data_IF_456182978788
#
_entry.id   IF_456182978788
#
_cell.length_a   1.000
_cell.length_b   1.000
_cell.length_c   1.000
_cell.angle_alpha   90.00
_cell.angle_beta   90.00
_cell.angle_gamma   90.00
#
_symmetry.space_group_name_H-M   'P 1'
#
loop_
_entity.id
_entity.type
_entity.pdbx_description
1 polymer ?
#
# COMPACT_ATOMS: atom_id res chain seq x y z
N UNK A 1 -20.58 16.15 20.64
CA UNK A 1 -19.37 15.56 21.15
C UNK A 1 -19.35 14.10 20.26
N UNK A 2 -20.54 13.44 20.73
CA UNK A 2 -20.93 12.05 20.20
C UNK A 2 -20.17 12.23 18.67
N UNK A 3 -21.06 13.08 17.73
CA UNK A 3 -20.40 12.66 16.06
C UNK A 3 -18.92 12.78 15.75
N UNK A 4 -18.17 13.97 16.75
CA UNK A 4 -17.16 14.43 16.22
C UNK A 4 -16.09 13.08 16.51
N UNK A 5 -16.45 12.52 17.94
CA UNK A 5 -15.71 11.40 18.47
C UNK A 5 -15.71 10.10 17.51
N UNK A 6 -16.71 9.60 17.10
CA UNK A 6 -16.86 8.99 15.99
C UNK A 6 -16.21 8.98 14.77
N UNK A 7 -16.50 10.22 14.38
CA UNK A 7 -15.82 10.62 13.08
C UNK A 7 -13.93 10.28 13.69
N UNK A 8 -13.53 10.96 14.42
CA UNK A 8 -12.25 10.83 15.11
C UNK A 8 -11.90 9.27 15.12
N UNK A 9 -12.66 8.46 15.76
CA UNK A 9 -11.86 6.94 15.89
C UNK A 9 -12.86 5.95 13.94
N UNK A 10 -13.14 6.68 13.43
CA UNK A 10 -13.53 5.82 11.72
C UNK A 10 -11.73 6.64 11.25
N UNK A 11 -11.32 7.58 11.56
CA UNK A 11 -10.07 7.85 10.96
C UNK A 11 -8.93 6.94 11.96
N UNK A 12 -8.98 6.41 12.88
CA UNK A 12 -8.26 5.76 13.69
C UNK A 12 -8.03 4.56 12.87
N UNK A 13 -9.22 4.11 12.64
CA UNK A 13 -9.69 2.84 12.23
C UNK A 13 -9.07 2.84 10.67
N UNK A 14 -9.44 3.93 10.14
CA UNK A 14 -8.69 3.67 8.43
C UNK A 14 -7.13 3.88 8.59
N UNK A 15 -6.03 4.75 9.26
CA UNK A 15 -5.05 4.41 9.65
C UNK A 15 -4.31 2.93 10.52
N UNK A 16 -5.05 2.09 10.89
CA UNK A 16 -5.06 0.72 11.11
C UNK A 16 -5.04 -0.07 9.82
N UNK A 17 -6.11 -0.01 8.75
CA UNK A 17 -6.18 -0.51 8.12
C UNK A 17 -5.22 -0.36 6.88
N UNK A 18 -4.93 1.10 6.50
CA UNK A 18 -4.09 1.33 5.39
C UNK A 18 -2.77 0.63 6.21
N UNK A 19 -2.75 0.93 7.03
CA UNK A 19 -0.99 -0.23 7.85
C UNK A 19 -1.16 -1.68 7.39
N UNK A 20 -2.23 -1.93 7.63
CA UNK A 20 -2.55 -3.21 7.85
C UNK A 20 -2.74 -3.94 6.22
N UNK A 21 -3.06 -3.05 5.18
CA UNK A 21 -3.11 -3.36 3.98
C UNK A 21 -1.44 -3.44 3.17
N UNK A 22 -0.73 -1.90 3.76
CA UNK A 22 0.37 -1.94 3.28
C UNK A 22 1.54 -3.01 3.85
N UNK A 23 1.15 -4.04 4.85
CA UNK A 23 1.60 -4.78 5.39
C UNK A 23 1.78 -6.39 4.57
N UNK A 24 0.53 -6.30 4.36
CA UNK A 24 0.06 -8.00 3.75
C UNK A 24 0.64 -7.58 2.38
N UNK A 25 0.39 -6.37 1.96
CA UNK A 25 0.51 -6.40 0.31
C UNK A 25 2.17 -6.53 0.19
N UNK A 26 2.86 -5.90 1.29
CA UNK A 26 4.61 -6.51 1.26
C UNK A 26 4.90 -7.81 1.18
N UNK A 27 4.24 -8.31 2.06
CA UNK A 27 4.26 -9.92 2.22
C UNK A 27 4.03 -10.51 1.00
N UNK A 28 3.43 -10.24 0.09
CA UNK A 28 3.04 -10.70 -0.97
C UNK A 28 3.88 -10.23 -1.99
N UNK A 29 4.16 -9.54 -1.79
CA UNK A 29 5.43 -8.94 -3.15
C UNK A 29 6.65 -9.76 -2.93
N UNK A 30 7.03 -10.10 -1.82
CA UNK A 30 8.39 -10.92 -1.30
C UNK A 30 8.24 -11.52 -1.96
N UNK A 31 6.95 -12.84 -1.88
CA UNK A 31 6.74 -13.90 -2.49
C UNK A 31 5.98 -13.93 -4.04
N UNK A 32 6.38 -13.01 -4.59
CA UNK A 32 5.72 -13.21 -6.41
C UNK A 32 6.88 -13.77 -7.19
N UNK A 33 7.99 -14.33 -6.61
CA UNK A 33 8.86 -15.04 -7.19
C UNK A 33 8.04 -16.64 -7.14
N UNK A 34 7.09 -17.13 -6.24
CA UNK A 34 6.71 -18.19 -5.93
C UNK A 34 5.34 -18.20 -6.77
N UNK A 35 4.34 -17.00 -6.69
CA UNK A 35 3.41 -16.89 -7.71
C UNK A 35 4.06 -17.13 -9.41
N UNK A 36 5.13 -16.51 -9.88
CA UNK A 36 5.21 -16.54 -10.92
C UNK A 36 5.89 -17.72 -11.37
N UNK A 37 6.05 -18.75 -10.24
CA UNK A 37 6.70 -20.10 -10.55
C UNK A 37 5.51 -21.03 -10.78
N UNK A 38 4.85 -20.61 -10.42
CA UNK A 38 3.16 -21.41 -10.68
C UNK A 38 2.51 -21.35 -12.05
N UNK A 39 3.35 -20.14 -13.53
CA UNK A 39 2.88 -20.33 -14.02
C UNK A 39 3.25 -21.37 -15.24
N UNK A 40 2.86 -21.99 -15.63
CA UNK A 40 3.13 -23.27 -16.33
C UNK A 40 3.16 -22.96 -18.12
N UNK A 41 3.37 -22.01 -18.18
CA UNK A 41 2.77 -21.99 -20.05
C UNK A 41 3.94 -22.15 -20.55
N UNK A 42 4.54 -22.58 -21.82
CA UNK A 42 5.15 -22.97 -22.44
C UNK A 42 6.00 -21.75 -23.41
N UNK A 43 7.79 -22.02 -22.74
CA UNK A 43 8.14 -20.06 -22.88
C UNK A 43 8.90 -20.35 -24.25
N UNK A 44 8.94 -19.46 -25.03
CA UNK A 44 9.64 -18.95 -26.37
C UNK A 44 10.13 -17.91 -26.57
N UNK A 45 11.49 -18.14 -27.16
CA UNK A 45 12.59 -17.11 -27.31
C UNK A 45 12.44 -15.77 -28.50
N UNK A 46 11.39 -16.43 -29.19
CA UNK A 46 10.58 -15.45 -30.34
C UNK A 46 10.07 -14.66 -29.93
N UNK A 47 10.71 -13.27 -30.62
CA UNK A 47 10.03 -12.00 -29.88
C UNK A 47 8.58 -11.53 -29.96
N UNK A 48 7.85 -12.10 -31.08
CA UNK A 48 6.50 -11.85 -30.86
C UNK A 48 5.76 -12.97 -30.22
N UNK A 49 6.10 -14.15 -29.47
CA UNK A 49 5.64 -14.98 -28.70
C UNK A 49 6.19 -14.81 -27.29
N UNK A 50 7.06 -13.98 -27.38
CA UNK A 50 7.32 -12.89 -25.75
C UNK A 50 7.14 -11.79 -25.26
N UNK A 51 6.41 -11.54 -26.18
CA UNK A 51 5.64 -10.43 -26.02
C UNK A 51 3.90 -10.58 -25.52
N UNK A 52 3.58 -11.69 -26.13
CA UNK A 52 2.42 -12.62 -25.70
C UNK A 52 2.40 -13.29 -24.28
N UNK A 53 3.53 -13.92 -24.51
CA UNK A 53 4.20 -14.55 -22.82
C UNK A 53 3.88 -13.35 -21.65
N UNK A 54 4.86 -12.01 -21.93
CA UNK A 54 4.64 -11.11 -21.05
C UNK A 54 2.85 -10.68 -20.66
N UNK A 55 2.56 -10.49 -21.90
CA UNK A 55 1.07 -9.55 -21.55
C UNK A 55 0.45 -10.69 -20.74
N UNK A 56 0.29 -11.74 -20.92
CA UNK A 56 -0.30 -12.56 -20.50
C UNK A 56 0.37 -12.83 -19.05
N UNK A 57 1.33 -13.46 -19.06
CA UNK A 57 2.42 -12.76 -17.40
C UNK A 57 1.73 -11.87 -16.49
N UNK A 58 1.49 -10.72 -17.13
CA UNK A 58 1.17 -9.29 -16.42
C UNK A 58 -0.31 -9.62 -15.89
N UNK A 59 -1.05 -10.57 -17.02
CA UNK A 59 -2.25 -10.35 -16.29
C UNK A 59 -2.79 -11.44 -15.43
N UNK A 60 -1.94 -12.46 -15.68
CA UNK A 60 -1.70 -13.54 -14.29
C UNK A 60 -1.40 -13.22 -13.33
N UNK A 61 -0.11 -12.31 -13.19
CA UNK A 61 0.52 -12.34 -11.69
C UNK A 61 -1.01 -10.86 -11.02
N UNK A 62 -1.58 -9.94 -12.17
CA UNK A 62 -2.52 -9.19 -11.41
C UNK A 62 -4.03 -9.97 -11.04
N UNK A 63 -4.07 -10.70 -11.51
CA UNK A 63 -5.16 -11.55 -11.00
C UNK A 63 -4.96 -12.46 -9.61
N UNK A 64 -3.67 -13.12 -9.90
CA UNK A 64 -3.60 -14.01 -8.58
C UNK A 64 -3.27 -12.92 -7.10
N UNK A 65 -2.57 -11.73 -7.50
CA UNK A 65 -2.40 -11.10 -6.41
C UNK A 65 -3.50 -10.50 -5.88
N UNK A 66 -4.26 -10.17 -6.84
CA UNK A 66 -5.57 -9.28 -6.25
C UNK A 66 -6.61 -9.99 -5.56
N UNK A 67 -6.37 -11.20 -6.26
CA UNK A 67 -7.44 -12.23 -5.66
C UNK A 67 -6.66 -12.76 -3.91
N UNK A 68 -5.38 -13.21 -3.85
CA UNK A 68 -4.85 -13.26 -2.29
C UNK A 68 -4.95 -11.95 -1.63
N UNK A 69 -5.13 -10.90 -2.29
CA UNK A 69 -4.79 -9.46 -1.31
C UNK A 69 -6.90 -9.46 -0.83
N UNK A 70 -7.53 -10.10 -1.94
CA UNK A 70 -8.97 -9.64 -1.34
C UNK A 70 -9.60 -10.87 -0.81
N UNK A 71 -9.14 -12.00 -0.90
CA UNK A 71 -9.31 -13.39 0.15
C UNK A 71 -8.72 -12.93 1.78
N UNK A 72 -7.32 -12.22 2.03
CA UNK A 72 -6.48 -12.51 2.94
C UNK A 72 -7.15 -11.11 3.88
N UNK A 73 -7.35 -10.10 3.13
CA UNK A 73 -7.68 -8.87 3.20
C UNK A 73 -9.32 -8.52 3.82
N UNK A 74 -10.13 -9.09 2.89
CA UNK A 74 -11.84 -8.93 3.11
C UNK A 74 -11.98 -9.68 4.45
N UNK A 75 -11.51 -10.81 4.82
CA UNK A 75 -11.91 -11.58 6.15
C UNK A 75 -11.22 -10.75 7.18
N UNK A 76 -10.65 -9.98 7.10
CA UNK A 76 -9.73 -9.11 8.75
C UNK A 76 -10.54 -7.79 8.61
N UNK A 77 -10.89 -7.38 7.46
CA UNK A 77 -11.43 -5.71 7.24
C UNK A 77 -12.86 -6.06 7.55
N UNK A 78 -13.50 -6.86 6.82
CA UNK A 78 -14.53 -7.45 7.31
C UNK A 78 -14.99 -7.61 9.04
N UNK A 79 -14.22 -8.22 9.93
CA UNK A 79 -14.38 -8.39 10.93
C UNK A 79 -14.15 -6.89 11.47
N UNK A 80 -13.03 -6.07 11.34
CA UNK A 80 -13.03 -4.63 11.79
C UNK A 80 -13.99 -3.52 11.56
N UNK A 81 -15.00 -3.97 10.11
CA UNK A 81 -16.25 -3.11 9.84
C UNK A 81 -17.17 -3.64 11.10
N UNK A 82 -17.22 -4.54 10.81
CA UNK A 82 -18.20 -5.34 11.91
C UNK A 82 -17.99 -4.80 13.05
N UNK A 83 -17.21 -5.30 13.65
CA UNK A 83 -16.96 -4.26 15.46
C UNK A 83 -17.20 -2.58 15.05
N UNK A 84 -16.42 -1.59 14.28
CA UNK A 84 -16.78 -0.43 14.38
C UNK A 84 -18.02 -0.09 13.99
N UNK A 85 -19.14 -0.89 13.23
CA UNK A 85 -20.21 -0.53 13.36
C UNK A 85 -21.22 -1.49 14.06
N UNK A 86 -21.00 -2.18 14.71
CA UNK A 86 -21.02 -2.64 16.11
C UNK A 86 -21.28 -1.33 17.49
N UNK A 87 -19.83 -1.26 17.50
CA UNK A 87 -20.01 0.03 18.42
C UNK A 87 -20.74 0.86 18.30
N UNK A 88 -20.67 1.57 17.18
CA UNK A 88 -21.11 2.97 16.77
C UNK A 88 -22.99 2.38 16.94
N UNK A 89 -23.40 1.72 16.57
CA UNK A 89 -24.74 1.18 16.63
C UNK A 89 -24.92 1.17 18.01
N UNK A 90 -24.10 0.05 19.36
CA UNK A 90 -24.35 0.54 20.87
C UNK A 90 -24.61 2.01 21.25
N UNK A 91 -23.63 3.31 20.76
CA UNK A 91 -23.26 4.13 21.13
C UNK A 91 -25.04 5.11 20.97
N UNK A 92 -24.84 4.51 20.14
CA UNK A 92 -26.41 5.18 19.22
C UNK A 92 -27.47 5.03 20.00
N UNK A 93 -27.36 3.33 20.26
CA UNK A 93 -28.58 2.26 20.87
C UNK A 93 -28.90 3.15 22.94
N UNK A 94 -27.51 3.23 22.93
CA UNK A 94 -27.57 4.19 24.60
C UNK A 94 -28.19 5.33 24.59
N UNK A 95 -27.69 6.52 23.57
CA UNK A 95 -28.37 7.23 23.29
C UNK A 95 -30.02 7.19 22.99
N UNK A 96 -30.50 6.73 22.40
CA UNK A 96 -31.66 6.31 22.28
C UNK A 96 -32.94 5.34 23.07
N UNK A 97 -33.52 6.33 23.85
CA UNK A 97 -34.65 5.95 25.42
C UNK A 97 -35.78 5.43 24.28
N UNK A 98 -36.29 5.58 23.66
CA UNK A 98 -37.39 5.27 22.86
C UNK A 98 -37.36 3.81 22.45
N UNK A 99 -38.00 2.56 22.86
CA UNK A 99 -38.16 1.65 22.68
C UNK A 99 -38.73 1.34 21.16
N UNK A 100 -39.23 1.81 20.46
CA UNK A 100 -39.78 1.58 19.21
C UNK A 100 -38.12 2.07 18.42
N UNK A 101 -37.58 2.96 18.70
CA UNK A 101 -37.07 3.82 17.69
C UNK A 101 -35.56 2.52 18.01
N UNK A 102 -34.92 2.43 19.04
CA UNK A 102 -34.09 0.85 19.31
C UNK A 102 -34.64 -0.23 18.81
N UNK A 103 -35.64 -0.71 18.68
CA UNK A 103 -36.05 -1.69 17.60
C UNK A 103 -35.65 -1.46 15.93
N UNK A 104 -35.84 -0.28 15.24
CA UNK A 104 -35.83 0.18 14.14
C UNK A 104 -34.05 0.01 14.02
N UNK A 105 -33.36 0.73 14.61
CA UNK A 105 -32.04 0.85 15.14
C UNK A 105 -31.11 -0.60 15.00
N UNK A 106 -31.82 -1.52 15.73
CA UNK A 106 -31.24 -3.23 16.07
C UNK A 106 -31.73 -3.69 14.84
N UNK A 107 -32.53 -3.89 14.09
CA UNK A 107 -33.29 -4.15 12.72
C UNK A 107 -32.47 -3.98 11.38
N UNK A 108 -31.38 -2.85 11.51
CA UNK A 108 -31.03 -2.03 10.46
C UNK A 108 -29.51 -2.69 10.70
N UNK A 109 -29.44 -4.21 10.09
CA UNK A 109 -28.43 -4.86 9.25
C UNK A 109 -27.57 -3.86 8.75
N UNK A 110 -25.98 -4.16 8.60
CA UNK A 110 -24.38 -3.87 7.83
C UNK A 110 -25.38 -4.05 7.12
N UNK A 111 -24.93 -3.37 5.62
CA UNK A 111 -24.41 -3.78 4.47
C UNK A 111 -23.52 -5.13 4.38
N UNK A 112 -24.25 -6.09 4.09
CA UNK A 112 -23.44 -7.71 4.18
C UNK A 112 -22.43 -7.60 2.79
N UNK A 113 -22.71 -6.72 1.65
CA UNK A 113 -22.55 -7.00 0.56
C UNK A 113 -21.24 -6.36 0.33
N UNK A 114 -20.31 -5.51 1.33
CA UNK A 114 -19.10 -4.37 1.29
C UNK A 114 -17.94 -5.39 0.59
N UNK A 115 -17.16 -5.15 -0.63
CA UNK A 115 -16.15 -5.87 -0.99
C UNK A 115 -15.00 -4.74 -1.73
N UNK A 116 -13.49 -4.79 -1.19
CA UNK A 116 -12.85 -3.67 -1.71
C UNK A 116 -12.84 -3.86 -2.87
N UNK A 117 -12.20 -2.77 -3.71
CA UNK A 117 -11.88 -3.77 -4.90
C UNK A 117 -10.13 -2.94 -5.01
N UNK A 118 -9.20 -3.67 -4.98
CA UNK A 118 -7.90 -3.71 -5.18
C UNK A 118 -7.70 -3.69 -6.77
N UNK A 119 -7.17 -1.91 -7.03
CA UNK A 119 -6.77 -1.72 -8.19
C UNK A 119 -4.99 -1.55 -8.39
N UNK A 120 -4.75 -2.82 -8.87
CA UNK A 120 -3.50 -3.47 -9.11
C UNK A 120 -3.42 -3.27 -10.76
N UNK A 121 -2.48 -2.74 -11.54
CA UNK A 121 -2.36 -2.84 -13.09
C UNK A 121 -0.98 -3.26 -13.61
N UNK A 122 -0.86 -4.39 -13.37
CA UNK A 122 0.60 -4.75 -13.81
C UNK A 122 1.17 -4.88 -15.03
N UNK A 123 0.04 -4.99 -15.93
CA UNK A 123 0.45 -4.60 -17.66
C UNK A 123 0.87 -2.97 -17.28
N UNK A 124 -0.10 -2.07 -17.50
CA UNK A 124 1.01 -0.67 -17.51
C UNK A 124 1.86 -0.28 -16.75
N UNK A 125 2.08 -0.92 -15.27
CA UNK A 125 3.38 -0.79 -14.05
C UNK A 125 4.37 -1.41 -14.72
N UNK A 126 4.55 -2.75 -15.65
CA UNK A 126 5.20 -3.58 -16.24
C UNK A 126 6.21 -2.94 -17.82
N UNK A 127 4.84 -2.29 -18.68
CA UNK A 127 5.29 -2.27 -19.81
C UNK A 127 6.89 -2.07 -20.70
N UNK A 128 7.07 -1.34 -19.21
CA UNK A 128 9.16 -0.63 -19.81
C UNK A 128 9.18 -2.16 -19.63
N UNK A 129 9.23 -3.18 -19.38
CA UNK A 129 10.47 -4.56 -19.08
C UNK A 129 10.99 -4.88 -20.31
N UNK A 130 12.26 -4.45 -19.77
CA UNK A 130 13.17 -5.10 -21.04
C UNK A 130 13.77 -6.40 -20.29
N UNK A 131 13.85 -7.48 -21.13
CA UNK A 131 14.17 -9.10 -20.99
C UNK A 131 15.74 -8.84 -21.60
N UNK A 132 16.65 -9.52 -20.80
CA UNK A 132 18.01 -10.19 -21.03
C UNK A 132 18.21 -11.91 -21.02
N UNK A 133 17.45 -11.80 -22.06
CA UNK A 133 17.62 -13.86 -21.88
C UNK A 133 19.00 -14.39 -22.89
N UNK A 134 19.33 -13.23 -23.53
CA UNK A 134 20.60 -13.19 -24.40
C UNK A 134 21.34 -14.11 -23.45
N UNK A 135 22.12 -15.71 -24.05
CA UNK A 135 23.83 -16.14 -23.51
C UNK A 135 24.62 -15.29 -23.11
N UNK A 136 24.57 -14.80 -21.83
CA UNK A 136 26.04 -14.41 -21.64
C UNK A 136 26.97 -15.29 -20.80
N UNK A 137 28.37 -15.49 -21.52
CA UNK A 137 29.18 -16.38 -20.98
C UNK A 137 30.03 -16.13 -19.75
N UNK A 138 29.54 -16.81 -18.63
CA UNK A 138 30.29 -16.53 -17.30
C UNK A 138 31.88 -15.87 -17.30
N UNK A 139 32.41 -16.03 -18.35
CA UNK A 139 34.04 -16.09 -18.30
C UNK A 139 34.26 -15.16 -19.55
N UNK A 140 33.07 -14.40 -20.24
CA UNK A 140 33.58 -13.71 -20.92
C UNK A 140 35.17 -12.64 -20.57
N UNK A 141 35.85 -12.30 -21.69
CA UNK A 141 36.57 -11.74 -21.95
C UNK A 141 36.66 -10.65 -20.88
N UNK A 142 35.12 -9.58 -21.07
CA UNK A 142 34.50 -8.00 -20.13
C UNK A 142 34.83 -8.40 -18.86
N UNK A 143 34.20 -9.79 -18.14
CA UNK A 143 33.91 -10.18 -16.90
C UNK A 143 35.49 -10.63 -16.37
N UNK A 144 35.99 -11.59 -17.16
CA UNK A 144 37.85 -11.48 -16.64
C UNK A 144 38.24 -10.11 -16.57
N UNK A 145 37.81 -9.49 -17.38
CA UNK A 145 39.06 -7.90 -17.34
C UNK A 145 38.18 -7.35 -16.21
N UNK A 146 37.32 -7.74 -15.59
CA UNK A 146 36.80 -6.37 -14.57
C UNK A 146 37.19 -7.14 -13.40
N UNK A 147 37.41 -8.92 -13.54
CA UNK A 147 37.97 -9.61 -12.19
C UNK A 147 39.44 -9.50 -12.08
N UNK A 148 40.44 -9.24 -13.00
CA UNK A 148 41.68 -9.41 -13.12
C UNK A 148 42.31 -7.97 -13.17
N UNK A 149 41.14 -6.55 -13.98
CA UNK A 149 41.65 -5.16 -13.65
C UNK A 149 41.22 -4.28 -12.57
N UNK A 150 40.73 -4.88 -11.60
CA UNK A 150 40.49 -4.38 -10.38
C UNK A 150 41.84 -4.69 -9.52
N UNK A 151 42.39 -3.50 -10.08
CA UNK A 151 43.64 -3.44 -8.77
C UNK A 151 43.44 -3.54 -7.38
N UNK A 152 44.32 -4.78 -6.81
CA UNK A 152 44.28 -4.54 -5.86
C UNK A 152 43.61 -4.71 -4.45
N UNK A 153 42.90 -5.09 -4.03
CA UNK A 153 42.76 -5.99 -2.75
C UNK A 153 42.16 -7.52 -2.07
N UNK A 154 43.64 -8.06 -2.15
CA UNK A 154 43.73 -9.34 -1.66
C UNK A 154 43.73 -8.99 0.03
N UNK A 155 42.41 -9.24 0.40
CA UNK A 155 42.37 -9.77 1.52
C UNK A 155 40.92 -10.56 1.86
N UNK A 156 41.05 -11.51 2.67
CA UNK A 156 40.57 -13.01 2.68
C UNK A 156 39.23 -12.40 2.75
N UNK A 157 38.57 -13.19 2.16
CA UNK A 157 36.93 -13.16 2.65
C UNK A 157 35.98 -14.20 1.56
N UNK A 158 35.46 -14.91 1.62
CA UNK A 158 34.48 -16.25 0.93
C UNK A 158 33.48 -15.59 0.01
N UNK A 159 32.99 -16.22 -1.04
CA UNK A 159 32.23 -16.21 -1.60
C UNK A 159 31.07 -15.07 -1.62
N UNK A 160 30.76 -14.43 -2.57
CA UNK A 160 29.61 -13.57 -2.92
C UNK A 160 29.55 -13.77 -4.69
N UNK A 161 28.85 -15.21 -4.69
CA UNK A 161 28.68 -15.24 -6.33
C UNK A 161 27.25 -14.79 -6.68
N UNK A 162 26.62 -14.45 -5.39
CA UNK A 162 25.31 -13.58 -5.84
C UNK A 162 24.78 -12.51 -4.65
N UNK A 163 25.59 -10.80 -5.83
CA UNK A 163 24.78 -10.15 -5.40
C UNK A 163 25.59 -8.93 -6.68
N UNK A 164 24.77 -8.00 -6.67
CA UNK A 164 24.89 -6.64 -7.04
C UNK A 164 24.82 -6.92 -9.01
N UNK A 165 23.59 -7.28 -9.01
CA UNK A 165 22.55 -6.42 -10.18
C UNK A 165 21.78 -5.35 -9.49
N UNK A 166 21.90 -4.62 -9.13
CA UNK A 166 21.35 -3.11 -8.25
C UNK A 166 21.82 -2.32 -7.97
N UNK A 167 21.41 -0.96 -7.59
CA UNK A 167 22.19 0.65 -7.51
C UNK A 167 23.74 0.78 -8.25
N UNK A 168 22.95 1.05 -9.97
CA UNK A 168 23.61 2.45 -9.62
C UNK A 168 22.75 3.06 -10.90
N UNK A 169 21.65 3.46 -10.63
CA UNK A 169 20.58 4.29 -11.14
C UNK A 169 19.70 5.41 -9.91
N UNK A 170 20.42 6.22 -10.15
CA UNK A 170 20.15 7.88 -9.21
C UNK A 170 21.43 8.23 -8.29
N UNK A 171 22.32 9.23 -9.00
CA UNK A 171 22.23 10.67 -8.20
C UNK A 171 22.83 11.55 -9.68
N UNK A 172 22.20 12.52 -9.89
CA UNK A 172 21.94 13.84 -10.54
C UNK A 172 21.89 14.67 -9.57
N UNK A 173 22.77 15.79 -9.26
CA UNK A 173 22.68 17.00 -9.20
C UNK A 173 22.71 17.74 -7.30
N UNK A 174 23.22 18.34 -6.48
CA UNK A 174 24.15 19.45 -6.97
C UNK A 174 25.04 20.11 -5.47
N UNK A 175 25.62 20.94 -5.73
CA UNK A 175 26.08 22.12 -5.15
C UNK A 175 27.78 22.47 -4.78
N UNK A 176 28.14 22.95 -5.66
CA UNK A 176 29.74 23.87 -5.73
C UNK A 176 30.48 24.43 -4.32
N UNK A 177 31.48 24.33 -4.12
CA UNK A 177 32.30 25.13 -3.82
C UNK A 177 33.66 24.85 -4.65
N UNK A 178 34.01 25.89 -5.75
CA UNK A 178 35.58 26.53 -6.36
C UNK A 178 35.91 26.26 -5.65
N UNK A 179 37.69 25.76 -6.60
CA UNK A 179 38.82 26.62 -6.54
C UNK A 179 39.49 26.03 -8.46
N UNK A 180 39.49 26.83 -8.93
CA UNK A 180 40.10 26.41 -10.42
C UNK A 180 41.52 26.49 -10.38
N UNK A 181 42.20 25.49 -11.45
CA UNK A 181 43.21 25.86 -12.46
C UNK A 181 42.47 25.11 -13.37
N UNK A 182 42.73 25.68 -14.90
CA UNK A 182 42.92 25.56 -16.15
C UNK A 182 43.00 23.81 -16.69
N UNK A 183 42.61 23.52 -18.21
CA UNK A 183 42.03 24.50 -19.25
C UNK A 183 41.95 23.41 -20.26
N UNK A 184 40.67 23.55 -20.67
CA UNK A 184 40.97 23.53 -22.58
C UNK A 184 40.98 22.05 -23.18
N UNK A 185 40.24 21.11 -23.47
CA UNK A 185 39.16 20.82 -24.97
C UNK A 185 39.85 19.49 -25.92
N UNK A 186 39.06 18.78 -25.41
CA UNK A 186 38.68 17.96 -26.71
C UNK A 186 39.44 17.26 -27.38
N UNK A 187 39.08 15.65 -28.22
CA UNK A 187 39.34 14.93 -29.26
C UNK A 187 40.26 13.80 -28.59
N UNK A 188 39.78 12.49 -29.49
CA UNK A 188 40.31 11.87 -29.85
C UNK A 188 40.72 10.50 -29.11
N UNK A 189 40.09 9.77 -28.27
CA UNK A 189 39.96 8.05 -29.32
C UNK A 189 41.11 7.45 -29.99
N UNK A 190 42.86 7.70 -29.74
CA UNK A 190 43.82 7.22 -29.65
C UNK A 190 44.63 7.44 -29.06
N UNK A 191 44.24 7.51 -27.62
CA UNK A 191 45.35 7.84 -26.72
C UNK A 191 45.82 6.89 -25.75
N UNK A 192 44.74 5.88 -25.69
CA UNK A 192 44.77 4.46 -25.25
C UNK A 192 45.29 3.06 -25.81
N UNK A 193 45.35 3.50 -27.27
CA UNK A 193 46.22 3.06 -28.54
C UNK A 193 47.94 3.62 -27.80
N UNK A 194 47.99 4.78 -28.19
CA UNK A 194 49.38 4.94 -27.73
C UNK A 194 49.99 5.10 -26.57
N UNK A 195 49.34 4.54 -25.29
CA UNK A 195 49.92 4.54 -24.35
C UNK A 195 50.20 2.84 -24.29
N UNK A 196 49.30 2.11 -24.99
CA UNK A 196 49.68 0.54 -24.90
C UNK A 196 50.86 0.67 -25.63
N UNK A 197 51.19 1.32 -27.05
CA UNK A 197 52.34 0.83 -27.57
C UNK A 197 53.45 1.77 -26.94
N UNK A 198 53.43 2.81 -25.69
CA UNK A 198 55.08 3.35 -25.10
C UNK A 198 55.02 2.67 -23.94
N UNK A 199 54.46 1.16 -23.54
CA UNK A 199 54.74 0.64 -23.04
C UNK A 199 55.39 -0.48 -23.84
N UNK A 200 55.59 -0.80 -24.98
CA UNK A 200 56.36 -2.01 -25.77
C UNK A 200 57.89 -1.06 -25.62
N UNK A 201 58.18 0.35 -25.72
CA UNK A 201 59.57 0.85 -25.58
C UNK A 201 60.47 1.31 -24.66
N UNK A 202 59.97 0.57 -23.03
CA UNK A 202 60.41 0.69 -22.26
C UNK A 202 61.64 -0.66 -22.18
N UNK A 203 61.99 -0.98 -23.55
CA UNK A 203 62.42 -2.51 -23.15
C UNK A 203 63.86 -2.35 -24.08
N UNK A 204 64.92 -1.32 -23.73
CA UNK A 204 65.77 -1.15 -24.80
C UNK A 204 67.47 -1.20 -23.70
N UNK A 205 67.13 -1.95 -22.32
CA UNK A 205 68.40 -2.27 -21.72
C UNK A 205 68.84 -3.76 -22.31
N UNK A 206 70.12 -4.00 -22.56
CA UNK A 206 70.76 -5.12 -23.15
C UNK A 206 70.93 -6.17 -21.89
N UNK A 207 70.07 -6.06 -20.52
CA UNK A 207 70.02 -7.43 -19.71
C UNK A 207 68.50 -7.93 -20.56
N UNK A 208 67.24 -7.01 -20.96
CA UNK A 208 66.27 -7.37 -20.97
C UNK A 208 66.00 -7.83 -21.83
N UNK A 209 67.15 -8.47 -23.07
CA UNK A 209 67.36 -8.85 -24.42
C UNK A 209 67.27 -10.94 -23.93
N UNK A 210 67.49 -11.11 -23.12
CA UNK A 210 68.16 -12.44 -22.26
C UNK A 210 66.46 -12.91 -21.64
N UNK A 211 65.62 -11.86 -21.49
CA UNK A 211 64.10 -12.03 -20.35
C UNK A 211 63.70 -12.17 -21.63
N UNK A 212 63.62 -11.50 -22.94
CA UNK A 212 62.56 -11.79 -23.86
C UNK A 212 63.29 -13.01 -24.78
N UNK A 213 64.72 -13.06 -24.89
CA UNK A 213 65.03 -14.06 -24.99
C UNK A 213 64.92 -15.69 -24.95
N UNK A 214 64.45 -15.68 -23.44
CA UNK A 214 64.36 -17.17 -22.55
C UNK A 214 63.08 -17.23 -22.54
N UNK A 215 62.08 -16.08 -22.94
CA UNK A 215 60.51 -15.53 -22.53
C UNK A 215 60.25 -15.94 -24.05
N UNK A 216 60.84 -16.38 -25.54
CA UNK A 216 60.45 -16.29 -26.77
C UNK A 216 60.72 -18.08 -26.52
N UNK A 217 62.10 -18.43 -26.48
CA UNK A 217 62.53 -20.14 -26.41
C UNK A 217 61.21 -20.69 -25.04
N UNK A 218 60.91 -20.25 -24.40
CA UNK A 218 60.26 -20.92 -23.42
C UNK A 218 58.34 -20.67 -24.09
N UNK A 219 58.32 -20.29 -24.83
CA UNK A 219 57.24 -19.63 -25.90
C UNK A 219 56.97 -20.60 -26.83
N UNK A 220 58.05 -21.10 -27.54
CA UNK A 220 58.47 -21.88 -28.90
C UNK A 220 58.25 -23.00 -28.05
N UNK A 221 58.47 -24.13 -26.81
CA UNK A 221 58.75 -25.23 -25.85
C UNK A 221 57.44 -25.41 -25.58
N UNK A 222 56.81 -24.70 -24.75
CA UNK A 222 55.65 -25.00 -23.77
C UNK A 222 54.70 -23.88 -24.09
N UNK A 223 54.65 -22.95 -24.98
CA UNK A 223 53.86 -21.57 -24.76
C UNK A 223 52.41 -22.29 -25.74
N UNK A 224 52.99 -22.80 -26.82
CA UNK A 224 51.85 -23.05 -27.68
C UNK A 224 50.57 -24.28 -26.96
N UNK A 225 51.71 -25.53 -26.45
CA UNK A 225 50.44 -26.42 -25.59
C UNK A 225 50.07 -26.01 -24.44
N UNK A 226 50.06 -24.80 -23.35
CA UNK A 226 49.76 -24.16 -22.29
C UNK A 226 48.69 -23.64 -23.19
N UNK A 227 48.74 -22.30 -23.98
CA UNK A 227 47.92 -22.03 -25.06
C UNK A 227 46.40 -22.59 -25.66
N UNK A 228 46.94 -23.83 -26.03
CA UNK A 228 46.24 -25.04 -26.50
C UNK A 228 45.32 -25.67 -25.40
N UNK A 229 45.86 -25.94 -24.24
CA UNK A 229 45.08 -26.14 -22.81
C UNK A 229 44.37 -25.33 -22.43
N UNK A 230 44.69 -24.19 -22.37
CA UNK A 230 43.86 -23.04 -21.15
C UNK A 230 42.46 -22.73 -22.73
N UNK A 231 43.18 -22.20 -24.01
CA UNK A 231 41.93 -22.09 -24.70
C UNK A 231 41.04 -23.28 -24.83
N UNK A 232 41.32 -25.03 -24.88
CA UNK A 232 40.70 -26.05 -24.87
C UNK A 232 40.04 -26.64 -23.63
N UNK A 233 40.10 -25.77 -22.61
CA UNK A 233 39.38 -25.65 -21.14
C UNK A 233 38.68 -24.28 -21.30
N UNK A 234 38.67 -23.16 -22.05
CA UNK A 234 38.04 -22.45 -22.24
C UNK A 234 36.88 -22.77 -23.19
N UNK A 235 37.35 -23.16 -24.13
CA UNK A 235 35.76 -23.81 -24.62
C UNK A 235 35.22 -24.52 -24.58
N UNK A 236 35.80 -25.71 -23.77
CA UNK A 236 35.13 -26.95 -23.19
C UNK A 236 33.83 -25.66 -22.01
N UNK A 237 34.11 -25.18 -21.38
CA UNK A 237 33.45 -24.31 -20.71
C UNK A 237 32.59 -23.59 -21.31
N UNK A 238 32.72 -23.33 -22.62
CA UNK A 238 31.99 -22.20 -23.30
C UNK A 238 30.88 -22.97 -23.50
N UNK A 239 31.27 -24.76 -24.49
CA UNK A 239 30.57 -25.25 -24.91
C UNK A 239 29.73 -25.95 -23.42
N UNK A 240 29.93 -26.24 -22.53
CA UNK A 240 29.24 -26.58 -21.46
C UNK A 240 28.08 -25.62 -20.64
N UNK A 241 28.32 -24.48 -21.03
CA UNK A 241 27.45 -23.21 -20.47
C UNK A 241 26.33 -23.20 -21.49
N UNK A 242 26.91 -23.18 -23.25
CA UNK A 242 26.43 -22.99 -24.12
C UNK A 242 24.93 -24.48 -24.21
N UNK A 243 25.62 -25.42 -23.85
CA UNK A 243 24.79 -26.48 -23.80
C UNK A 243 23.78 -26.55 -22.73
N UNK A 244 23.99 -25.83 -21.70
CA UNK A 244 22.87 -26.30 -20.04
C UNK A 244 22.21 -24.10 -20.73
N UNK A 245 22.67 -23.66 -21.39
CA UNK A 245 21.64 -22.59 -21.48
C UNK A 245 20.57 -23.39 -22.80
N UNK A 246 19.34 -23.94 -22.22
CA UNK A 246 18.48 -24.44 -22.49
C UNK A 246 16.97 -23.91 -22.29
N UNK A 247 16.21 -23.66 -23.02
CA UNK A 247 14.66 -23.07 -23.16
C UNK A 247 14.34 -23.02 -21.41
N UNK A 248 14.23 -24.23 -20.43
CA UNK A 248 14.24 -23.89 -19.09
C UNK A 248 15.41 -22.74 -18.17
N UNK A 249 16.34 -22.68 -18.48
CA UNK A 249 17.32 -21.74 -18.29
C UNK A 249 16.60 -20.54 -18.04
N UNK A 250 16.25 -20.13 -19.15
CA UNK A 250 16.29 -18.78 -20.36
C UNK A 250 14.58 -18.55 -19.56
N UNK A 251 13.64 -19.03 -19.30
CA UNK A 251 12.42 -19.14 -18.50
C UNK A 251 12.70 -19.00 -17.15
N UNK A 252 13.73 -19.69 -16.57
CA UNK A 252 13.84 -19.03 -14.99
C UNK A 252 14.77 -17.58 -14.66
N UNK A 253 15.38 -17.64 -15.57
CA UNK A 253 16.24 -15.93 -15.55
C UNK A 253 15.20 -14.70 -15.85
N UNK A 254 14.31 -15.09 -16.98
CA UNK A 254 13.39 -14.30 -17.49
C UNK A 254 12.52 -14.26 -16.53
N UNK A 255 11.66 -15.34 -15.47
CA UNK A 255 10.98 -15.17 -14.73
C UNK A 255 11.31 -14.10 -13.17
N UNK A 256 12.84 -14.74 -12.97
CA UNK A 256 13.35 -14.33 -11.70
C UNK A 256 13.81 -12.41 -11.75
N UNK A 257 14.57 -12.23 -13.42
CA UNK A 257 14.11 -10.44 -13.81
C UNK A 257 12.75 -10.00 -13.64
N UNK A 258 12.03 -10.73 -13.94
CA UNK A 258 10.81 -10.48 -14.07
C UNK A 258 10.15 -10.07 -12.68
N UNK A 259 10.19 -10.99 -11.71
CA UNK A 259 10.00 -11.01 -10.09
C UNK A 259 11.02 -9.91 -9.41
N UNK A 260 11.88 -9.77 -10.07
CA UNK A 260 12.45 -8.40 -8.93
C UNK A 260 12.12 -6.83 -9.43
N UNK A 261 11.78 -7.12 -10.82
CA UNK A 261 10.85 -6.04 -11.60
C UNK A 261 9.77 -5.74 -11.04
N UNK A 262 9.23 -6.62 -11.19
CA UNK A 262 7.45 -6.27 -10.65
C UNK A 262 7.46 -5.94 -9.48
N UNK A 263 8.78 -6.92 -8.08
CA UNK A 263 8.11 -6.36 -6.78
C UNK A 263 8.86 -5.26 -6.65
N UNK A 264 9.81 -4.38 -7.37
CA UNK A 264 10.29 -3.04 -7.26
C UNK A 264 9.41 -2.31 -7.49
N UNK A 265 8.76 -2.65 -8.73
CA UNK A 265 7.58 -1.32 -9.07
C UNK A 265 6.20 -1.33 -8.46
N UNK A 266 5.58 -2.87 -7.77
CA UNK A 266 5.05 -2.77 -7.34
C UNK A 266 4.75 -2.08 -5.85
N UNK A 267 6.09 -2.22 -5.02
CA UNK A 267 6.69 -1.54 -4.01
C UNK A 267 6.31 -0.53 -4.18
N UNK A 268 6.31 0.66 -5.21
CA UNK A 268 6.24 1.80 -5.33
C UNK A 268 4.76 2.61 -5.08
N UNK A 269 3.75 1.76 -5.58
CA UNK A 269 2.19 2.07 -5.82
C UNK A 269 1.65 1.30 -4.20
N UNK A 270 2.25 0.50 -3.73
CA UNK A 270 1.46 -0.07 -2.80
C UNK A 270 1.04 0.74 -1.38
N UNK A 271 1.74 2.33 -1.25
CA UNK A 271 1.06 3.25 -0.37
C UNK A 271 -0.26 3.83 -1.15
N UNK A 272 -0.16 4.09 -2.55
CA UNK A 272 -1.39 4.32 -3.10
C UNK A 272 -2.35 3.48 -3.32
N UNK A 273 -2.07 2.17 -3.20
CA UNK A 273 -2.96 1.05 -3.23
C UNK A 273 -3.49 1.49 -1.72
N UNK A 274 -2.86 1.21 -0.76
CA UNK A 274 -3.49 1.08 0.57
C UNK A 274 -4.30 2.27 1.13
N UNK A 275 -4.06 3.45 0.40
CA UNK A 275 -4.78 4.79 0.89
C UNK A 275 -6.13 4.75 0.04
N UNK A 276 -5.98 4.17 -1.27
CA UNK A 276 -7.15 3.54 -1.87
C UNK A 276 -7.95 2.49 -1.10
N UNK A 277 -7.68 1.74 -0.53
CA UNK A 277 -8.38 1.01 -0.21
C UNK A 277 -9.23 1.53 1.27
N UNK A 278 -8.35 2.15 1.96
CA UNK A 278 -8.24 2.46 3.42
C UNK A 278 -9.33 4.23 3.28
N UNK A 279 -9.30 4.54 1.84
CA UNK A 279 -10.84 5.72 1.41
C UNK A 279 -11.77 4.77 1.47
N UNK A 280 -11.51 3.42 0.89
CA UNK A 280 -13.04 2.86 0.02
C UNK A 280 -13.70 2.45 1.58
N UNK A 281 -13.05 1.79 2.88
CA UNK A 281 -13.62 1.58 3.71
C UNK A 281 -14.07 2.89 4.71
N UNK A 282 -13.14 4.25 4.99
CA UNK A 282 -13.43 5.39 5.33
C UNK A 282 -15.35 5.61 4.65
N UNK A 283 -15.28 5.55 3.81
CA UNK A 283 -16.29 5.85 2.72
C UNK A 283 -17.65 5.29 3.40
N UNK A 284 -17.53 3.89 3.58
CA UNK A 284 -18.93 3.05 4.11
C UNK A 284 -18.94 3.28 5.32
N UNK A 285 -17.68 3.67 6.63
CA UNK A 285 -18.17 3.96 7.71
C UNK A 285 -18.70 5.02 7.79
N UNK A 286 -18.11 6.04 7.41
CA UNK A 286 -19.14 7.56 6.86
C UNK A 286 -20.46 7.47 6.68
N UNK A 287 -21.06 6.95 5.99
CA UNK A 287 -22.27 7.12 4.95
C UNK A 287 -22.85 6.09 6.29
N UNK A 288 -22.45 4.55 6.92
CA UNK A 288 -23.27 4.23 7.85
C UNK A 288 -23.13 5.22 9.25
N UNK A 289 -22.20 5.98 9.65
CA UNK A 289 -22.82 7.16 10.59
C UNK A 289 -23.21 8.16 10.27
N UNK A 290 -23.34 8.40 9.07
CA UNK A 290 -24.55 9.66 8.45
C UNK A 290 -25.94 8.99 8.64
N UNK A 291 -25.89 7.67 8.41
CA UNK A 291 -27.45 7.28 8.80
C UNK A 291 -28.02 7.20 10.44
N UNK A 292 -26.69 6.57 11.21
CA UNK A 292 -27.38 6.46 12.26
C UNK A 292 -27.35 7.99 13.52
N UNK A 293 -26.72 8.70 12.49
CA UNK A 293 -26.73 10.29 12.83
C UNK A 293 -28.36 11.09 12.95
N UNK A 294 -28.49 10.79 11.78
CA UNK A 294 -29.64 10.68 11.49
C UNK A 294 -30.91 10.29 11.82
N UNK A 295 -31.29 9.37 12.73
CA UNK A 295 -31.79 8.43 13.27
C UNK A 295 -31.80 9.16 14.99
N UNK A 296 -30.69 9.80 15.45
CA UNK A 296 -30.48 10.37 16.57
C UNK A 296 -30.73 11.56 16.40
N UNK A 297 -31.24 12.06 15.68
CA UNK A 297 -31.72 13.69 15.20
C UNK A 297 -33.29 13.44 15.02
N UNK A 298 -33.99 12.67 14.72
CA UNK A 298 -35.44 11.97 14.13
C UNK A 298 -35.76 11.54 15.86
N UNK A 299 -34.96 10.93 16.95
CA UNK A 299 -35.28 10.75 17.58
C UNK A 299 -35.51 11.90 18.72
N UNK A 300 -34.35 13.05 18.12
CA UNK A 300 -34.35 14.16 19.12
C UNK A 300 -35.27 15.10 19.09
N UNK A 301 -35.81 14.98 17.74
CA UNK A 301 -36.82 15.99 17.26
C UNK A 301 -38.24 15.66 18.19
N UNK A 302 -38.18 14.06 18.09
CA UNK A 302 -39.85 13.33 18.47
C UNK A 302 -39.52 14.24 20.29
N UNK A 303 -38.51 13.55 20.86
CA UNK A 303 -38.89 14.47 22.02
C UNK A 303 -39.01 15.77 22.47
N UNK A 304 -38.21 16.59 21.47
CA UNK A 304 -38.94 17.80 21.27
C UNK A 304 -40.38 18.63 21.34
N UNK A 305 -40.70 17.48 20.23
CA UNK A 305 -42.29 17.99 20.21
C UNK A 305 -42.96 17.30 21.39
N UNK A 306 -42.84 16.75 21.94
CA UNK A 306 -43.21 16.21 23.14
C UNK A 306 -43.09 16.87 24.29
N UNK A 307 -41.99 17.47 24.47
CA UNK A 307 -42.03 18.32 25.57
C UNK A 307 -42.47 19.60 25.35
N UNK A 308 -42.75 19.96 23.88
CA UNK A 308 -43.78 21.01 23.38
C UNK A 308 -45.30 21.04 23.63
N UNK A 309 -45.52 19.72 23.51
CA UNK A 309 -46.86 19.61 24.21
C UNK A 309 -47.32 19.29 25.73
N UNK A 310 -46.25 18.79 26.42
CA UNK A 310 -46.08 18.90 27.55
C UNK A 310 -46.47 20.17 28.26
N UNK A 311 -45.79 21.17 27.95
CA UNK A 311 -45.76 22.77 27.89
C UNK A 311 -47.20 23.27 27.55
N UNK A 312 -47.63 23.23 26.35
CA UNK A 312 -49.07 23.50 26.02
C UNK A 312 -50.05 22.81 27.29
N UNK A 313 -50.05 21.27 27.29
CA UNK A 313 -50.78 21.01 28.32
C UNK A 313 -51.12 21.92 29.63
N UNK A 314 -49.34 21.97 29.98
CA UNK A 314 -49.08 22.71 31.43
C UNK A 314 -49.93 24.43 31.42
N UNK A 315 -50.01 24.70 30.24
CA UNK A 315 -50.47 25.88 30.02
C UNK A 315 -52.43 25.98 29.95
N UNK A 316 -53.07 25.00 29.39
CA UNK A 316 -54.20 25.21 29.43
C UNK A 316 -54.51 24.42 31.03
N UNK A 317 -53.79 23.16 31.79
CA UNK A 317 -54.13 23.34 33.02
C UNK A 317 -54.40 24.53 33.62
N UNK A 318 -53.40 25.04 33.59
CA UNK A 318 -53.18 26.76 34.41
C UNK A 318 -54.24 27.52 34.60
N UNK A 319 -54.86 27.81 32.92
CA UNK A 319 -55.54 28.40 32.54
C UNK A 319 -57.13 27.90 33.09
N UNK A 320 -57.36 26.84 33.21
CA UNK A 320 -58.18 25.66 33.90
C UNK A 320 -58.67 26.24 35.63
N UNK A 321 -57.20 26.14 36.32
CA UNK A 321 -57.16 26.12 37.23
C UNK A 321 -57.34 27.75 37.81
N UNK A 322 -57.31 28.48 36.61
CA UNK A 322 -57.29 30.00 37.23
C UNK A 322 -59.01 30.62 36.91
N UNK A 323 -59.84 29.81 36.23
CA UNK A 323 -60.85 29.86 35.61
C UNK A 323 -61.81 29.04 37.09
N UNK A 324 -60.77 27.75 37.49
CA UNK A 324 -62.03 27.47 39.06
C UNK A 324 -61.29 28.13 40.16
N UNK A 325 -60.34 28.92 40.19
CA UNK A 325 -59.66 29.90 41.05
C UNK A 325 -61.42 30.92 41.08
N UNK A 326 -61.52 31.27 40.29
CA UNK A 326 -62.15 32.67 39.98
C UNK A 326 -64.06 32.49 39.99
N UNK A 327 -64.33 31.02 39.38
CA UNK A 327 -65.08 30.25 40.07
C UNK A 327 -65.56 30.39 41.20
N UNK A 328 -64.80 29.71 42.52
CA UNK A 328 -64.61 29.15 43.44
C UNK A 328 -64.65 31.21 44.32
N UNK A 329 -64.26 31.87 43.80
CA UNK A 329 -64.07 33.36 44.33
C UNK A 329 -65.42 33.76 44.42
N UNK A 330 -66.29 33.74 42.93
CA UNK A 330 -67.54 34.00 42.67
C UNK A 330 -68.80 33.44 43.88
N UNK A 331 -68.09 32.32 43.70
CA UNK A 331 -69.14 30.94 44.81
C UNK A 331 -69.08 31.25 46.15
N UNK A 332 -67.57 31.58 46.56
CA UNK A 332 -67.34 32.44 48.14
C UNK A 332 -68.20 33.46 48.67
N UNK A 333 -68.21 34.63 47.44
CA UNK A 333 -69.05 35.58 47.40
C UNK A 333 -70.73 35.59 47.12
N UNK A 334 -70.92 34.65 46.87
CA UNK A 334 -72.63 34.29 46.73
C UNK A 334 -73.07 33.69 48.01
N UNK A 335 -72.56 33.03 48.61
CA UNK A 335 -72.54 32.12 49.80
C UNK A 335 -72.17 33.37 50.99
N UNK A 336 -71.38 34.30 51.51
CA UNK A 336 -71.25 35.46 51.92
C UNK A 336 -72.35 36.21 51.73
N UNK A 337 -73.12 36.48 50.37
CA UNK A 337 -73.85 37.42 50.11
C UNK A 337 -75.51 36.69 50.82
N UNK A 338 -75.28 35.36 50.62
CA UNK A 338 -76.57 34.53 51.33
C UNK A 338 -76.57 34.59 52.51
N UNK A 339 -75.10 34.45 53.44
CA UNK A 339 -74.86 34.27 55.19
C UNK A 339 -75.56 36.01 55.70
N UNK A 340 -75.35 37.09 54.39
CA UNK A 340 -75.36 38.01 55.08
C UNK A 340 -77.19 38.31 55.17
N UNK A 341 -77.67 37.76 54.11
CA UNK A 341 -79.16 37.90 53.77
C UNK A 341 -79.78 37.03 54.86
N UNK A 342 -79.41 35.46 55.73
CA UNK A 342 -79.48 34.73 56.31
C UNK A 342 -79.70 35.96 57.75
N UNK A 343 -78.46 36.74 57.66
CA UNK A 343 -78.17 37.37 58.98
C UNK A 343 -79.11 38.83 59.41
N UNK A 344 -79.40 39.28 58.58
CA UNK A 344 -79.83 40.15 58.16
C UNK A 344 -81.52 40.44 58.25
N UNK A 345 -82.05 39.24 57.72
CA UNK A 345 -83.94 38.78 57.24
C UNK A 345 -84.15 37.79 58.57
N UNK A 346 -83.15 36.95 58.74
CA UNK A 346 -83.44 35.86 59.55
C UNK A 346 -83.57 35.35 60.98
N UNK A 347 -82.16 36.28 61.24
CA UNK A 347 -82.09 36.57 62.69
C UNK A 347 -82.83 37.59 63.70
N UNK A 348 -83.59 38.19 62.69
CA UNK A 348 -84.66 39.41 63.75
C UNK A 348 -85.64 38.62 63.90
N UNK A 349 -85.72 37.39 64.27
CA UNK A 349 -87.36 36.81 64.51
C UNK A 349 -87.22 36.06 66.02
N UNK A 350 -85.87 35.73 66.51
CA UNK A 350 -85.19 35.22 67.92
C UNK A 350 -85.36 36.49 69.03
N UNK A 351 -85.40 37.82 68.91
CA UNK A 351 -85.72 38.53 69.74
C UNK A 351 -87.38 39.51 69.84
N UNK A 352 -88.01 38.50 70.10
CA UNK A 352 -89.25 38.76 71.12
C UNK A 352 -89.42 38.33 72.39
#
# INVERSE_FOLDING_TARGET
>A
DFTQDMKDKIRDVMEDVEKNIILILNEEIKRIHILIDEYEKPFHPDEEQLNWYKKELHEFVDRKLRNKLSNRLNSALTQTLNLTQEEIRKRVLELVESEQNRRQVANMLPREDFFITYRIDCSNLCADFKEDVNFHFSLGFTALMRRFGGNGDFNHGTSHFFADSAVNFFKKDQNSTQSNLNSFQNSNQSDNLLLLLQGFQIVANKSNMVLLAVGGIVWRGLGWKILAVTGGLYAICYLYERLMWTRKTQERVFKKQYADYASSKLKMIVGLTGQNAASQVQQELKMYLTQMCRYIDITKEEYFKEQKRYESDIKILDEVLNKSKNLKNKGRYVCSDFDKFISEFLSLEDGK
#
